data_IF_605949883217
#
_entry.id   IF_605949883217
#
_cell.length_a   1.000
_cell.length_b   1.000
_cell.length_c   1.000
_cell.angle_alpha   90.00
_cell.angle_beta   90.00
_cell.angle_gamma   90.00
#
_symmetry.space_group_name_H-M   'P 1'
#
loop_
_entity.id
_entity.type
_entity.pdbx_description
1 polymer ?
#
# COMPACT_ATOMS: atom_id res chain seq x y z
N UNK A 1 27.25 1.15 -42.09
CA UNK A 1 27.19 0.10 -41.46
C UNK A 1 26.31 -0.42 -40.74
N UNK A 2 25.18 0.50 -40.72
CA UNK A 2 23.99 -0.45 -39.96
C UNK A 2 23.03 -1.78 -41.09
N UNK A 3 22.97 -1.44 -42.05
CA UNK A 3 22.04 -2.20 -42.91
C UNK A 3 22.78 -3.72 -42.90
N UNK A 4 23.64 -4.41 -42.56
CA UNK A 4 24.49 -5.53 -42.13
C UNK A 4 23.40 -6.22 -40.77
N UNK A 5 23.52 -5.59 -39.83
CA UNK A 5 22.80 -5.67 -38.70
C UNK A 5 21.31 -6.53 -39.02
N UNK A 6 20.48 -5.46 -39.80
CA UNK A 6 19.45 -5.32 -39.99
C UNK A 6 19.19 -7.20 -40.89
N UNK A 7 19.66 -7.27 -41.72
CA UNK A 7 19.93 -8.20 -42.22
C UNK A 7 20.19 -9.40 -42.05
N UNK A 8 21.30 -9.46 -41.05
CA UNK A 8 21.45 -10.69 -40.23
C UNK A 8 20.52 -11.17 -39.53
N UNK A 9 19.51 -10.30 -38.83
CA UNK A 9 18.28 -10.58 -37.95
C UNK A 9 17.17 -11.14 -38.49
N UNK A 10 16.97 -10.68 -40.29
CA UNK A 10 16.04 -10.99 -40.37
C UNK A 10 16.60 -12.11 -41.46
N UNK A 11 16.98 -12.67 -41.68
CA UNK A 11 17.86 -14.38 -42.22
C UNK A 11 17.09 -15.52 -41.24
N UNK A 12 16.03 -16.49 -42.45
CA UNK A 12 15.14 -17.39 -41.75
C UNK A 12 15.72 -17.80 -40.63
N UNK A 13 16.85 -18.16 -40.24
CA UNK A 13 17.61 -19.07 -39.01
C UNK A 13 17.86 -18.24 -37.55
N UNK A 14 17.48 -17.10 -37.90
CA UNK A 14 17.62 -15.95 -36.28
C UNK A 14 16.40 -15.54 -35.66
N UNK A 15 15.29 -16.10 -36.24
CA UNK A 15 13.71 -16.09 -35.62
C UNK A 15 13.98 -15.95 -34.04
N UNK A 16 14.62 -16.76 -33.67
CA UNK A 16 14.47 -17.46 -32.07
C UNK A 16 15.71 -16.69 -31.39
N UNK A 17 16.29 -15.52 -32.06
CA UNK A 17 16.82 -14.74 -31.00
C UNK A 17 15.76 -13.24 -31.03
N UNK A 18 15.69 -13.29 -32.21
CA UNK A 18 14.33 -11.52 -32.43
C UNK A 18 13.34 -12.43 -31.52
N UNK A 19 12.69 -13.30 -31.85
CA UNK A 19 11.66 -13.66 -30.22
C UNK A 19 12.42 -13.54 -28.81
N UNK A 20 13.31 -14.28 -28.47
CA UNK A 20 14.05 -14.12 -27.50
C UNK A 20 14.42 -12.67 -26.89
N UNK A 21 14.95 -11.70 -27.88
CA UNK A 21 15.15 -10.26 -27.71
C UNK A 21 13.76 -9.18 -27.31
N UNK A 22 12.59 -9.93 -28.09
CA UNK A 22 11.53 -8.86 -27.79
C UNK A 22 10.97 -9.44 -26.61
N UNK A 23 11.03 -10.89 -26.16
CA UNK A 23 10.71 -11.06 -24.95
C UNK A 23 11.33 -10.74 -23.63
N UNK A 24 12.64 -10.28 -23.48
CA UNK A 24 13.85 -9.35 -22.53
C UNK A 24 13.31 -8.22 -22.94
N UNK A 25 12.80 -7.41 -23.98
CA UNK A 25 12.20 -6.18 -24.58
C UNK A 25 10.92 -6.23 -23.69
N UNK A 26 10.22 -6.90 -23.62
CA UNK A 26 8.84 -7.10 -22.27
C UNK A 26 8.94 -7.40 -21.15
N UNK A 27 10.22 -8.11 -20.73
CA UNK A 27 10.28 -8.83 -19.75
C UNK A 27 11.09 -7.63 -18.62
N UNK A 28 11.73 -7.07 -18.36
CA UNK A 28 12.22 -5.82 -18.06
C UNK A 28 11.62 -4.92 -17.46
N UNK A 29 10.35 -4.09 -18.64
CA UNK A 29 9.45 -3.17 -17.73
C UNK A 29 8.65 -3.89 -16.75
N UNK A 30 8.01 -5.35 -16.86
CA UNK A 30 7.21 -6.33 -16.35
C UNK A 30 8.19 -6.61 -14.75
N UNK A 31 9.36 -6.35 -14.74
CA UNK A 31 10.01 -7.12 -13.75
C UNK A 31 10.25 -5.71 -12.42
N UNK A 32 10.07 -4.75 -13.23
CA UNK A 32 10.11 -3.07 -13.18
C UNK A 32 8.82 -3.20 -12.41
N UNK A 33 7.73 -3.35 -12.70
CA UNK A 33 6.27 -3.06 -12.23
C UNK A 33 5.61 -4.44 -11.64
N UNK A 34 6.21 -5.43 -11.24
CA UNK A 34 6.47 -6.46 -10.21
C UNK A 34 7.00 -6.17 -9.03
N UNK A 35 8.49 -4.98 -8.74
CA UNK A 35 8.44 -4.54 -7.83
C UNK A 35 7.63 -3.38 -7.28
N UNK A 36 6.93 -2.40 -8.06
CA UNK A 36 6.09 -1.32 -7.69
C UNK A 36 4.82 -1.91 -7.69
N UNK A 37 3.93 -3.03 -7.99
CA UNK A 37 2.97 -3.34 -7.30
C UNK A 37 2.60 -4.31 -6.78
N UNK A 38 3.84 -5.29 -6.71
CA UNK A 38 3.59 -6.74 -5.98
C UNK A 38 3.80 -6.59 -4.17
N UNK A 39 2.94 -6.76 -3.22
CA UNK A 39 2.64 -6.15 -1.74
C UNK A 39 3.47 -6.89 -1.33
N UNK A 40 4.29 -7.91 -1.18
CA UNK A 40 5.44 -8.30 -0.36
C UNK A 40 6.80 -8.36 -1.59
N UNK A 41 7.64 -7.93 -0.39
CA UNK A 41 9.30 -8.25 -1.25
C UNK A 41 9.58 -9.64 -1.91
N UNK A 42 8.92 -10.30 -0.92
CA UNK A 42 9.22 -12.01 -1.42
C UNK A 42 8.35 -11.76 -2.80
N UNK A 43 7.39 -11.75 -2.81
CA UNK A 43 6.30 -12.14 -3.93
C UNK A 43 7.29 -11.05 -5.53
N UNK A 44 7.67 -10.10 -4.99
CA UNK A 44 8.52 -9.37 -6.27
C UNK A 44 9.69 -9.98 -6.18
N UNK A 45 10.64 -10.41 -5.59
CA UNK A 45 11.79 -10.92 -6.23
C UNK A 45 11.40 -12.20 -6.80
N UNK A 46 10.46 -13.07 -6.06
CA UNK A 46 10.01 -14.01 -7.21
C UNK A 46 9.87 -13.56 -8.55
N UNK A 47 8.63 -12.53 -8.92
CA UNK A 47 8.24 -12.62 -10.45
C UNK A 47 10.24 -11.80 -11.04
N UNK A 48 10.46 -10.93 -10.20
CA UNK A 48 11.48 -9.98 -10.81
C UNK A 48 12.67 -11.43 -10.95
N UNK A 49 12.89 -12.08 -10.20
CA UNK A 49 14.16 -13.67 -10.41
C UNK A 49 13.51 -14.29 -12.11
N UNK A 50 12.32 -14.41 -11.85
CA UNK A 50 11.72 -15.47 -13.04
C UNK A 50 11.74 -14.62 -14.65
N UNK A 51 11.52 -13.74 -14.32
CA UNK A 51 11.48 -12.86 -15.37
C UNK A 51 12.38 -12.57 -16.18
N UNK A 52 13.56 -12.51 -15.22
CA UNK A 52 15.11 -12.13 -15.58
C UNK A 52 15.60 -13.40 -16.12
N UNK A 53 15.38 -14.61 -15.45
CA UNK A 53 15.50 -15.99 -16.14
C UNK A 53 15.35 -16.79 -16.90
N UNK A 54 13.83 -16.77 -17.33
CA UNK A 54 12.78 -16.89 -18.19
C UNK A 54 12.08 -16.34 -18.45
N UNK A 55 12.29 -15.60 -19.23
CA UNK A 55 10.92 -14.51 -19.71
C UNK A 55 10.10 -14.98 -20.76
N UNK A 56 10.40 -15.80 -21.60
CA UNK A 56 9.76 -16.29 -22.61
C UNK A 56 8.04 -17.50 -20.97
N UNK A 57 8.49 -18.17 -20.55
CA UNK A 57 7.87 -18.48 -19.86
C UNK A 57 7.14 -17.49 -18.71
N UNK A 58 7.93 -17.00 -17.83
CA UNK A 58 7.74 -16.39 -16.79
C UNK A 58 7.00 -14.31 -16.95
N UNK A 59 6.96 -14.60 -18.31
CA UNK A 59 5.90 -13.40 -19.06
C UNK A 59 4.58 -13.48 -18.38
N UNK A 60 4.21 -14.71 -19.64
CA UNK A 60 2.65 -14.48 -19.98
C UNK A 60 2.14 -15.48 -18.69
N UNK A 61 2.99 -15.50 -17.62
CA UNK A 61 2.56 -16.02 -15.80
C UNK A 61 2.45 -14.64 -15.65
N UNK A 62 3.20 -13.61 -15.23
CA UNK A 62 3.36 -12.98 -15.09
C UNK A 62 2.06 -11.65 -15.25
N UNK A 63 1.97 -12.07 -16.67
CA UNK A 63 0.92 -10.98 -16.89
C UNK A 63 -0.54 -11.40 -16.63
N UNK A 64 -0.79 -13.49 -16.21
CA UNK A 64 -2.42 -13.61 -15.90
C UNK A 64 -2.24 -13.32 -14.15
N UNK A 65 -1.14 -14.07 -13.54
CA UNK A 65 -0.81 -14.11 -12.14
C UNK A 65 -0.07 -12.98 -11.57
N UNK A 66 0.54 -12.76 -11.91
CA UNK A 66 1.06 -11.46 -11.31
C UNK A 66 0.97 -10.60 -11.27
N UNK A 67 -0.27 -9.75 -11.77
CA UNK A 67 -1.27 -8.79 -11.54
C UNK A 67 -2.38 -8.86 -10.82
N UNK A 68 -2.69 -9.88 -10.13
CA UNK A 68 -3.59 -10.46 -8.76
C UNK A 68 -3.85 -8.92 -8.38
N UNK A 69 -5.38 -9.08 -8.38
CA UNK A 69 -5.90 -7.70 -8.18
C UNK A 69 -5.91 -7.26 -6.71
N UNK A 70 -5.63 -5.87 -6.39
CA UNK A 70 -5.76 -5.10 -5.15
C UNK A 70 -6.25 -4.02 -5.42
N UNK A 71 -6.88 -3.76 -6.89
CA UNK A 71 -7.29 -2.90 -6.92
C UNK A 71 -8.72 -2.32 -5.85
N UNK A 72 -9.35 -3.59 -5.39
CA UNK A 72 -10.25 -3.48 -4.84
C UNK A 72 -9.90 -2.61 -3.34
N UNK A 73 -8.50 -2.56 -3.01
CA UNK A 73 -8.76 -1.51 -1.86
C UNK A 73 -8.45 -0.10 -1.97
N UNK A 74 -7.62 0.60 -3.36
CA UNK A 74 -7.71 1.59 -3.45
C UNK A 74 -8.67 2.15 -3.83
N UNK A 75 -9.80 1.81 -4.67
CA UNK A 75 -11.32 1.73 -4.85
C UNK A 75 -12.07 1.46 -3.84
N UNK A 76 -11.55 0.84 -2.75
CA UNK A 76 -12.32 1.12 -1.35
C UNK A 76 -11.68 2.37 -0.39
N UNK A 77 -10.27 2.02 -1.02
CA UNK A 77 -9.89 3.76 0.00
C UNK A 77 -10.52 5.57 -0.56
N UNK A 78 -10.53 5.23 -1.71
CA UNK A 78 -11.44 6.53 -2.39
C UNK A 78 -13.13 6.53 -1.57
N UNK A 79 -13.65 5.29 -1.72
CA UNK A 79 -14.70 4.95 -1.25
C UNK A 79 -15.04 5.61 -0.16
N UNK A 80 -14.23 5.01 0.91
CA UNK A 80 -13.91 5.28 2.28
C UNK A 80 -13.94 6.82 2.42
N UNK A 81 -12.83 7.56 1.36
CA UNK A 81 -12.36 8.88 1.41
C UNK A 81 -13.55 9.53 1.16
N UNK A 82 -14.32 9.34 0.24
CA UNK A 82 -15.34 9.65 -0.07
C UNK A 82 -16.53 9.96 1.17
N UNK A 83 -16.87 8.48 1.67
CA UNK A 83 -17.65 8.84 2.40
C UNK A 83 -17.09 9.67 3.68
N UNK A 84 -15.68 9.93 4.13
CA UNK A 84 -14.73 10.89 5.08
C UNK A 84 -15.55 12.32 4.46
N UNK A 85 -15.19 12.33 3.21
CA UNK A 85 -15.78 13.75 2.92
C UNK A 85 -17.23 14.18 2.41
N UNK A 86 -17.98 13.37 2.57
CA UNK A 86 -19.75 13.52 3.29
C UNK A 86 -19.78 13.78 4.33
N UNK A 87 -18.85 13.20 5.65
CA UNK A 87 -18.74 13.45 7.16
C UNK A 87 -18.28 14.92 7.23
N UNK A 88 -18.77 15.60 6.14
CA UNK A 88 -18.33 17.10 6.81
C UNK A 88 -19.17 18.10 8.20
N UNK A 89 -20.52 17.14 8.35
CA UNK A 89 -20.80 17.58 9.70
C UNK A 89 -19.89 17.07 10.78
N UNK A 90 -20.07 16.15 10.42
CA UNK A 90 -19.19 15.15 11.93
C UNK A 90 -17.84 15.45 12.35
N UNK A 91 -16.86 16.16 11.08
CA UNK A 91 -15.61 16.95 10.98
C UNK A 91 -15.90 18.28 11.75
N UNK A 92 -16.99 18.57 11.29
CA UNK A 92 -17.70 20.58 12.31
C UNK A 92 -17.74 19.98 13.00
N UNK A 93 -18.48 18.87 13.84
CA UNK A 93 -18.49 19.02 15.15
C UNK A 93 -17.50 18.41 16.24
N UNK A 94 -16.28 18.40 15.57
CA UNK A 94 -14.40 17.94 16.06
C UNK A 94 -14.03 19.34 16.13
N UNK A 95 -15.04 20.26 15.44
CA UNK A 95 -14.02 21.70 15.53
C UNK A 95 -14.15 22.19 17.15
N UNK A 96 -15.17 21.34 17.67
CA UNK A 96 -15.61 22.10 19.24
C UNK A 96 -14.75 21.80 20.42
N UNK A 97 -13.59 20.89 19.77
CA UNK A 97 -12.22 20.06 20.27
C UNK A 97 -10.69 20.13 19.81
N UNK A 98 -10.93 21.11 18.69
CA UNK A 98 -9.16 21.82 18.42
C UNK A 98 -8.59 22.71 19.33
N UNK A 99 -7.22 21.87 18.94
CA UNK A 99 -6.67 22.06 20.18
C UNK A 99 -5.09 22.82 19.40
N UNK A 100 -5.06 23.59 19.89
CA UNK A 100 -3.93 24.72 19.49
C UNK A 100 -2.13 23.67 19.81
N UNK A 101 -1.44 23.10 19.14
CA UNK A 101 -0.12 22.94 18.78
C UNK A 101 0.17 23.39 19.81
N UNK A 102 1.11 22.60 20.55
CA UNK A 102 2.62 23.05 21.90
C UNK A 102 3.53 23.14 20.71
N UNK A 103 4.72 24.15 21.41
CA UNK A 103 6.10 24.80 20.97
C UNK A 103 6.72 23.27 20.01
N UNK A 104 6.82 23.29 19.24
CA UNK A 104 7.96 22.22 18.83
C UNK A 104 7.25 20.86 17.63
N UNK A 105 5.68 21.17 18.12
CA UNK A 105 5.01 20.09 16.64
C UNK A 105 3.68 20.76 15.96
N UNK A 106 4.69 22.12 15.86
CA UNK A 106 3.04 22.62 14.42
C UNK A 106 3.29 21.54 13.60
N UNK A 107 4.54 21.38 13.08
CA UNK A 107 4.63 20.14 11.59
C UNK A 107 4.09 18.95 11.78
N UNK A 108 3.83 18.54 12.90
CA UNK A 108 2.98 17.42 13.30
C UNK A 108 1.35 17.69 13.13
N UNK A 109 0.79 18.73 13.74
CA UNK A 109 -0.08 19.06 13.47
C UNK A 109 -0.77 19.64 12.02
N UNK A 110 -0.11 19.70 11.53
CA UNK A 110 -0.15 20.46 9.68
C UNK A 110 -0.18 19.34 9.19
N UNK A 111 0.59 17.89 9.27
CA UNK A 111 0.19 16.72 8.69
C UNK A 111 -0.70 16.04 9.12
N UNK A 112 -1.11 15.85 10.33
CA UNK A 112 -2.43 15.24 10.74
C UNK A 112 -3.48 15.97 10.27
N UNK A 113 -3.71 17.00 9.90
CA UNK A 113 -4.51 17.90 9.24
C UNK A 113 -5.03 17.63 8.07
N UNK A 114 -3.75 17.35 6.81
CA UNK A 114 -3.99 16.85 5.68
C UNK A 114 -4.43 15.41 5.59
N UNK A 115 -3.63 15.00 6.66
CA UNK A 115 -3.92 13.44 6.00
C UNK A 115 -5.61 12.72 6.94
N UNK A 116 -6.15 13.81 8.03
CA UNK A 116 -7.38 13.49 8.51
C UNK A 116 -8.66 14.02 8.33
N UNK A 117 -8.31 15.81 8.10
CA UNK A 117 -8.91 16.44 7.98
C UNK A 117 -8.90 17.47 9.21
N UNK A 118 -8.88 17.33 10.26
CA UNK A 118 -8.68 18.07 11.71
C UNK A 118 -7.39 17.54 12.02
N UNK A 119 -6.81 19.17 12.93
CA UNK A 119 -5.64 18.97 13.53
C UNK A 119 -5.03 18.19 14.90
N UNK A 120 -5.02 18.59 15.93
CA UNK A 120 -4.84 17.65 17.12
C UNK A 120 -5.86 18.31 17.92
N UNK A 121 -6.83 17.32 18.76
CA UNK A 121 -8.07 17.87 19.12
C UNK A 121 -7.47 17.55 21.04
N UNK A 122 -8.25 18.34 21.79
CA UNK A 122 -8.41 18.26 23.22
C UNK A 122 -9.34 17.39 23.54
N UNK A 123 -9.40 17.28 25.14
CA UNK A 123 -11.02 16.94 26.13
C UNK A 123 -10.53 15.00 25.92
N UNK A 124 -9.64 14.55 25.75
CA UNK A 124 -9.14 13.29 25.61
C UNK A 124 -8.06 12.93 26.96
N UNK A 125 -8.83 12.32 27.89
CA UNK A 125 -8.50 11.61 28.86
C UNK A 125 -7.54 10.35 28.63
N UNK A 126 -6.04 10.64 28.80
CA UNK A 126 -5.22 9.42 28.68
C UNK A 126 -4.35 8.78 29.72
N UNK A 127 -4.08 7.77 30.16
CA UNK A 127 -3.72 6.75 30.76
C UNK A 127 -2.45 6.17 30.37
N UNK A 128 -1.14 6.72 30.53
CA UNK A 128 -0.31 5.86 29.73
C UNK A 128 0.54 4.15 30.63
N UNK A 129 -0.63 3.53 30.36
CA UNK A 129 -0.04 1.58 30.63
C UNK A 129 1.63 1.45 30.07
N UNK A 130 2.11 0.73 30.60
CA UNK A 130 3.74 0.68 30.69
C UNK A 130 3.27 -1.01 31.03
N UNK A 131 4.43 -1.95 30.05
CA UNK A 131 4.31 -3.44 30.42
C UNK A 131 3.00 -3.61 30.04
N UNK A 132 2.93 -4.96 29.52
CA UNK A 132 1.52 -5.57 29.02
C UNK A 132 0.59 -6.01 30.21
N UNK A 133 1.50 -6.67 31.40
CA UNK A 133 0.54 -7.00 32.25
C UNK A 133 -0.98 -5.84 32.84
N UNK A 134 0.14 -4.53 32.76
CA UNK A 134 -1.01 -3.35 33.48
C UNK A 134 -2.15 -3.53 32.03
N UNK A 135 -1.68 -2.99 31.00
CA UNK A 135 -2.52 -2.97 29.68
C UNK A 135 -3.28 -4.06 29.91
N UNK A 136 -3.31 -5.49 29.93
CA UNK A 136 -4.32 -6.71 29.92
C UNK A 136 -5.38 -6.46 30.89
N UNK A 137 -4.94 -6.04 32.39
CA UNK A 137 -5.25 -6.24 33.30
C UNK A 137 -6.79 -4.88 33.39
N UNK A 138 -6.23 -3.94 32.80
CA UNK A 138 -6.92 -2.77 32.61
C UNK A 138 -8.03 -2.97 31.23
N UNK A 139 -7.48 -3.79 30.36
CA UNK A 139 -8.76 -3.70 29.23
C UNK A 139 -9.83 -5.25 29.78
N UNK A 140 -9.05 -6.11 30.35
CA UNK A 140 -10.17 -6.94 31.26
C UNK A 140 -11.02 -6.32 32.19
N UNK A 141 -10.92 -5.09 32.78
CA UNK A 141 -11.07 -4.16 33.82
C UNK A 141 -12.74 -4.02 33.31
N UNK A 142 -12.04 -2.92 32.28
CA UNK A 142 -12.92 -1.72 31.12
C UNK A 142 -14.14 -2.82 30.22
N UNK A 143 -13.46 -4.02 29.83
CA UNK A 143 -14.46 -4.85 29.25
C UNK A 143 -15.69 -5.45 30.23
N UNK A 144 -15.34 -5.55 31.56
CA UNK A 144 -16.36 -6.15 32.23
C UNK A 144 -17.14 -4.78 32.99
N UNK A 145 -16.84 -3.43 33.02
CA UNK A 145 -17.75 -2.44 33.25
C UNK A 145 -18.38 -1.94 32.04
N UNK A 146 -18.40 -2.36 31.31
CA UNK A 146 -18.81 -1.93 29.53
C UNK A 146 -20.49 -1.92 29.66
N UNK A 147 -21.02 -1.10 29.54
CA UNK A 147 -22.94 -1.23 29.87
C UNK A 147 -23.60 -1.59 28.43
N UNK A 148 -22.90 -0.85 27.17
CA UNK A 148 -23.37 -0.41 25.98
C UNK A 148 -22.76 -1.36 24.48
N UNK A 149 -21.23 -0.92 24.74
CA UNK A 149 -20.84 -1.69 23.93
C UNK A 149 -19.18 -1.46 24.14
N UNK A 150 -18.38 -2.41 23.38
CA UNK A 150 -16.82 -2.78 23.68
C UNK A 150 -16.71 -2.86 21.96
N UNK A 151 -15.71 -1.89 21.57
CA UNK A 151 -14.81 -1.94 19.96
C UNK A 151 -13.56 -2.48 20.49
N UNK A 152 -13.21 -3.41 19.76
CA UNK A 152 -12.05 -3.89 19.56
C UNK A 152 -11.07 -3.96 18.20
N UNK A 153 -9.98 -3.75 18.14
CA UNK A 153 -9.33 -3.39 16.58
C UNK A 153 -8.10 -3.87 17.27
N UNK A 154 -7.43 -4.91 16.59
CA UNK A 154 -6.40 -5.51 16.80
C UNK A 154 -5.41 -6.31 15.47
N UNK A 155 -4.07 -6.26 15.31
CA UNK A 155 -3.72 -6.53 14.03
C UNK A 155 -3.31 -8.16 14.74
N UNK A 156 -3.68 -9.18 13.52
CA UNK A 156 -2.96 -10.98 13.75
C UNK A 156 -2.12 -10.89 12.78
#
# INVERSE_FOLDING_TARGET
>A
MSSGLLSTLLNGDNWLLVFSACAYALAIPSAIRAVLVTRTSQGAMGWVIALIAMPVVSLPLYWVFGRTKFQGYVNRRAQIDELALRESEHLQALQQFDSEPRPGVQGLHEIASKLSGTGFLGGNCLELLVEGKATFDSIVTEISGAERYILVQYYI
#
